data_IF_913447553972
#
_entry.id   IF_913447553972
#
_cell.length_a   1.000
_cell.length_b   1.000
_cell.length_c   1.000
_cell.angle_alpha   90.00
_cell.angle_beta   90.00
_cell.angle_gamma   90.00
#
_symmetry.space_group_name_H-M   'P 1'
#
loop_
_entity.id
_entity.type
_entity.pdbx_description
1 polymer ?
#
# COMPACT_ATOMS: atom_id res chain seq x y z
N UNK A 1 -28.32 13.19 0.44
CA UNK A 1 -27.13 13.41 -0.47
C UNK A 1 -27.67 14.66 -1.39
N UNK A 2 -26.70 15.37 -1.62
CA UNK A 2 -27.09 16.39 -2.45
C UNK A 2 -26.39 15.97 -4.28
N UNK A 3 -26.35 16.18 -5.23
CA UNK A 3 -25.94 15.65 -5.92
C UNK A 3 -25.36 17.64 -6.65
N UNK A 4 -24.45 17.26 -7.07
CA UNK A 4 -23.86 18.64 -7.76
C UNK A 4 -24.10 18.65 -9.29
N UNK A 5 -25.23 19.76 -9.78
CA UNK A 5 -25.07 19.65 -11.31
C UNK A 5 -24.41 20.24 -12.00
N UNK A 6 -24.51 20.77 -13.63
CA UNK A 6 -24.39 22.10 -14.35
C UNK A 6 -22.62 21.81 -14.46
N UNK A 7 -22.01 22.65 -14.19
CA UNK A 7 -20.79 23.57 -14.56
C UNK A 7 -19.57 22.68 -13.54
N UNK A 8 -20.38 22.27 -12.48
CA UNK A 8 -19.77 21.83 -11.36
C UNK A 8 -19.03 20.02 -11.67
N UNK A 9 -20.67 19.37 -12.12
CA UNK A 9 -20.47 18.09 -12.18
C UNK A 9 -19.61 18.10 -14.02
N UNK A 10 -19.61 18.77 -14.67
CA UNK A 10 -19.20 18.52 -16.08
C UNK A 10 -17.62 18.66 -15.92
N UNK A 11 -17.01 19.61 -15.43
CA UNK A 11 -15.64 20.14 -15.25
C UNK A 11 -14.98 18.62 -14.81
N UNK A 12 -15.60 18.20 -13.63
CA UNK A 12 -15.08 17.04 -12.92
C UNK A 12 -14.98 15.62 -13.74
N UNK A 13 -16.05 15.39 -14.80
CA UNK A 13 -15.95 14.62 -15.74
C UNK A 13 -14.83 14.88 -17.15
N UNK A 14 -14.81 16.04 -17.01
CA UNK A 14 -13.50 16.83 -18.42
C UNK A 14 -12.59 16.17 -17.52
N UNK A 15 -11.86 16.55 -16.07
CA UNK A 15 -11.35 15.93 -15.57
C UNK A 15 -10.69 14.61 -15.30
N UNK A 16 -11.43 14.10 -15.27
CA UNK A 16 -11.70 12.19 -15.02
C UNK A 16 -11.27 11.71 -16.52
N UNK A 17 -11.78 12.31 -17.44
CA UNK A 17 -11.30 11.66 -18.62
C UNK A 17 -10.12 12.50 -19.41
N UNK A 18 -9.03 13.62 -18.29
CA UNK A 18 -7.84 14.29 -19.11
C UNK A 18 -8.70 15.11 -20.45
N UNK A 19 -9.71 15.28 -20.32
CA UNK A 19 -10.12 16.57 -21.63
C UNK A 19 -10.28 17.82 -21.13
N UNK A 20 -9.71 18.57 -21.79
CA UNK A 20 -9.14 19.85 -22.00
C UNK A 20 -10.51 20.98 -22.52
N UNK A 21 -11.24 20.48 -23.05
CA UNK A 21 -12.37 20.86 -24.19
C UNK A 21 -13.65 20.35 -24.02
N UNK A 22 -14.72 20.95 -23.66
CA UNK A 22 -15.75 19.81 -23.64
C UNK A 22 -16.30 19.51 -25.10
N UNK A 23 -15.93 19.80 -26.56
CA UNK A 23 -16.30 19.27 -27.48
C UNK A 23 -15.34 17.80 -27.78
N UNK A 24 -14.45 17.38 -27.04
CA UNK A 24 -13.53 15.73 -26.52
C UNK A 24 -14.40 15.42 -25.90
N UNK A 25 -15.41 15.89 -24.99
CA UNK A 25 -16.58 15.18 -23.97
C UNK A 25 -17.85 14.85 -25.46
N UNK A 26 -18.21 15.90 -26.31
CA UNK A 26 -19.03 15.13 -27.11
C UNK A 26 -19.04 14.81 -27.91
N UNK A 27 -17.54 14.29 -28.17
CA UNK A 27 -17.22 13.24 -29.39
C UNK A 27 -16.97 12.10 -28.80
N UNK A 28 -16.34 11.76 -27.56
CA UNK A 28 -16.10 10.66 -26.57
C UNK A 28 -17.89 9.84 -26.13
N UNK A 29 -18.44 10.74 -25.82
CA UNK A 29 -20.17 10.46 -25.92
C UNK A 29 -21.10 10.03 -26.59
N UNK A 30 -21.07 11.03 -27.91
CA UNK A 30 -21.72 10.38 -28.99
C UNK A 30 -22.94 11.67 -28.73
N UNK A 31 -23.16 12.52 -27.66
CA UNK A 31 -24.35 13.51 -27.48
C UNK A 31 -23.85 14.64 -28.56
N UNK A 32 -25.05 15.46 -28.84
CA UNK A 32 -24.93 16.69 -29.65
C UNK A 32 -24.17 17.83 -28.92
N UNK A 33 -23.79 18.79 -29.77
CA UNK A 33 -23.03 19.96 -29.41
C UNK A 33 -23.92 20.66 -28.53
N UNK A 34 -24.97 20.55 -28.48
CA UNK A 34 -25.91 21.72 -27.15
C UNK A 34 -26.09 20.78 -25.98
N UNK A 35 -25.86 19.61 -25.61
CA UNK A 35 -25.94 18.67 -24.96
C UNK A 35 -25.68 19.05 -23.51
N UNK A 36 -24.12 18.66 -23.63
CA UNK A 36 -23.32 19.38 -22.59
C UNK A 36 -23.31 21.02 -22.25
N UNK A 37 -24.17 22.01 -22.57
CA UNK A 37 -24.27 23.14 -22.49
C UNK A 37 -25.48 23.52 -21.91
N UNK A 38 -26.37 22.58 -22.64
CA UNK A 38 -27.78 22.49 -21.61
C UNK A 38 -27.79 21.87 -20.13
N UNK A 39 -26.96 21.29 -20.23
CA UNK A 39 -26.64 20.53 -18.68
C UNK A 39 -25.68 21.71 -17.34
N UNK A 40 -25.23 22.50 -18.16
CA UNK A 40 -24.50 23.68 -17.45
C UNK A 40 -25.86 24.52 -17.86
N UNK A 41 -26.64 25.24 -18.48
CA UNK A 41 -27.41 26.31 -18.40
C UNK A 41 -28.38 25.85 -17.32
N UNK A 42 -28.76 24.71 -17.31
CA UNK A 42 -29.99 24.28 -16.56
C UNK A 42 -29.79 23.57 -15.33
N UNK A 43 -27.94 23.32 -15.00
CA UNK A 43 -27.84 22.79 -13.45
C UNK A 43 -28.13 21.16 -13.49
N UNK A 44 -28.50 20.91 -14.49
CA UNK A 44 -28.72 19.49 -14.62
C UNK A 44 -27.50 18.14 -14.34
N UNK A 45 -27.94 17.01 -13.60
CA UNK A 45 -26.75 16.19 -12.95
C UNK A 45 -27.19 15.36 -14.02
N UNK A 46 -25.93 14.61 -14.90
CA UNK A 46 -25.98 13.81 -15.97
C UNK A 46 -25.87 12.39 -15.29
N UNK A 47 -26.92 11.49 -14.59
CA UNK A 47 -26.19 10.77 -13.97
C UNK A 47 -25.65 9.58 -14.50
N UNK A 48 -26.31 9.38 -15.51
CA UNK A 48 -25.70 8.28 -16.80
C UNK A 48 -24.14 8.14 -17.26
N UNK A 49 -24.09 9.61 -17.62
CA UNK A 49 -22.62 10.09 -17.68
C UNK A 49 -21.85 9.60 -16.55
N UNK A 50 -22.42 10.53 -15.53
CA UNK A 50 -21.35 10.42 -14.49
C UNK A 50 -21.08 8.85 -14.03
N UNK A 51 -22.03 7.74 -13.99
CA UNK A 51 -21.71 6.26 -14.26
C UNK A 51 -20.63 6.01 -14.62
N UNK A 52 -20.88 6.22 -16.40
CA UNK A 52 -19.96 5.65 -17.33
C UNK A 52 -18.95 6.22 -17.00
N UNK A 53 -18.84 7.87 -16.74
CA UNK A 53 -17.13 8.38 -16.57
C UNK A 53 -16.28 7.87 -15.05
N UNK A 54 -17.48 6.96 -14.45
CA UNK A 54 -16.59 6.14 -13.16
C UNK A 54 -16.06 4.85 -13.42
N UNK A 55 -16.71 3.96 -14.68
CA UNK A 55 -16.58 2.95 -14.67
C UNK A 55 -15.44 2.74 -15.97
N UNK A 56 -15.77 3.98 -16.59
CA UNK A 56 -14.29 3.95 -17.87
C UNK A 56 -12.90 4.31 -17.59
N UNK A 57 -12.72 5.10 -16.57
CA UNK A 57 -11.23 6.07 -15.65
C UNK A 57 -11.40 5.52 -14.21
N UNK A 58 -11.92 4.48 -14.14
CA UNK A 58 -11.40 4.63 -11.91
C UNK A 58 -12.08 5.48 -11.36
N UNK A 59 -12.97 6.91 -11.95
CA UNK A 59 -12.51 7.66 -10.77
C UNK A 59 -13.90 7.97 -9.95
N UNK A 60 -13.73 7.69 -8.80
CA UNK A 60 -14.15 8.10 -7.65
C UNK A 60 -15.80 8.23 -7.90
N UNK A 61 -16.82 7.61 -8.00
CA UNK A 61 -18.47 8.23 -8.21
C UNK A 61 -18.72 9.20 -7.23
N UNK A 62 -18.61 9.28 -6.04
CA UNK A 62 -19.00 10.16 -4.72
C UNK A 62 -18.17 11.41 -5.33
N UNK A 63 -16.74 11.55 -5.66
CA UNK A 63 -16.76 12.55 -6.36
C UNK A 63 -17.06 13.54 -7.40
N UNK A 64 -17.22 12.44 -8.19
CA UNK A 64 -17.60 12.81 -9.58
C UNK A 64 -19.11 14.12 -9.27
N UNK A 65 -20.23 12.94 -8.20
CA UNK A 65 -21.41 13.31 -8.24
C UNK A 65 -21.71 14.59 -6.93
N UNK A 66 -20.34 15.19 -5.96
CA UNK A 66 -20.65 16.05 -4.95
C UNK A 66 -19.59 16.74 -5.14
N UNK A 67 -18.55 16.50 -5.55
CA UNK A 67 -17.14 17.36 -5.82
C UNK A 67 -16.54 17.08 -4.23
N UNK A 68 -16.95 15.89 -3.50
CA UNK A 68 -16.01 15.83 -1.99
C UNK A 68 -15.15 15.21 -2.71
N UNK A 69 -14.11 15.37 -2.30
CA UNK A 69 -12.55 14.88 -2.54
C UNK A 69 -12.55 13.41 -1.39
N UNK A 70 -13.45 12.33 -1.55
CA UNK A 70 -13.09 11.26 -0.70
C UNK A 70 -11.31 10.57 -1.93
N UNK A 71 -10.71 10.85 -1.17
CA UNK A 71 -9.57 10.08 -0.74
C UNK A 71 -9.81 8.63 -0.31
N UNK A 72 -9.60 7.62 -1.04
CA UNK A 72 -10.42 6.27 -1.30
C UNK A 72 -10.92 5.92 -0.01
N UNK A 73 -12.30 5.51 -0.11
CA UNK A 73 -13.35 5.06 0.96
C UNK A 73 -12.81 3.72 1.54
N UNK A 74 -11.30 3.18 1.93
CA UNK A 74 -11.24 2.31 3.13
C UNK A 74 -11.40 3.03 3.89
N UNK A 75 -12.26 3.75 4.37
CA UNK A 75 -12.78 4.39 5.92
C UNK A 75 -13.66 3.70 6.59
N UNK A 76 -13.23 2.86 6.80
CA UNK A 76 -13.58 2.74 8.43
C UNK A 76 -13.14 4.19 9.32
N UNK A 77 -14.34 3.82 9.57
CA UNK A 77 -14.39 5.70 9.88
C UNK A 77 -13.11 5.78 11.03
N UNK A 78 -12.66 6.82 10.74
CA UNK A 78 -11.39 7.36 11.18
C UNK A 78 -10.38 8.50 10.38
N UNK A 79 -10.83 9.83 10.81
CA UNK A 79 -10.38 10.85 10.39
C UNK A 79 -8.45 10.69 10.47
N UNK A 80 -7.95 10.12 9.28
CA UNK A 80 -6.25 10.38 9.08
C UNK A 80 -5.95 9.85 7.93
N UNK A 81 -5.51 10.68 6.92
CA UNK A 81 -4.67 10.26 5.66
C UNK A 81 -3.53 10.15 5.99
N UNK A 82 -3.00 9.37 6.86
CA UNK A 82 -1.62 8.89 7.18
C UNK A 82 -1.43 7.34 7.91
N UNK A 83 -2.88 6.27 7.02
CA UNK A 83 -2.63 5.22 8.13
C UNK A 83 -2.13 3.86 7.56
N UNK A 84 -1.59 4.20 6.38
CA UNK A 84 -0.82 3.42 6.28
C UNK A 84 0.29 3.30 5.62
N UNK A 85 1.42 2.44 5.29
CA UNK A 85 2.50 2.41 4.93
C UNK A 85 2.51 1.52 3.92
N UNK A 86 3.10 2.10 2.58
CA UNK A 86 3.20 1.28 1.51
C UNK A 86 4.65 0.29 1.49
N UNK A 87 5.04 -1.07 2.00
CA UNK A 87 6.07 -1.83 1.82
C UNK A 87 6.97 -2.81 0.88
N UNK A 88 7.57 -2.68 0.31
CA UNK A 88 7.82 -3.98 -0.29
C UNK A 88 7.88 -5.39 0.34
N UNK A 89 7.08 -6.42 0.16
CA UNK A 89 6.51 -7.78 0.31
C UNK A 89 7.48 -8.49 -0.65
N UNK A 90 7.92 -9.29 0.28
CA UNK A 90 8.83 -10.70 -0.10
C UNK A 90 8.55 -11.76 0.66
N UNK A 91 8.64 -13.23 -0.26
CA UNK A 91 8.02 -14.41 0.89
C UNK A 91 9.84 -15.17 1.05
N UNK A 92 10.16 -15.83 2.00
CA UNK A 92 11.26 -16.29 1.95
C UNK A 92 10.45 -18.02 1.42
N UNK A 93 11.57 -18.80 1.13
CA UNK A 93 11.01 -19.61 0.37
C UNK A 93 12.43 -20.99 0.22
N UNK A 94 13.07 -22.12 0.71
CA UNK A 94 13.87 -23.11 0.50
C UNK A 94 15.09 -21.71 0.90
N UNK A 95 15.13 -21.11 1.45
CA UNK A 95 16.23 -20.25 1.80
C UNK A 95 16.61 -19.17 0.85
N UNK A 96 15.47 -18.63 -0.11
CA UNK A 96 15.71 -18.16 -1.41
C UNK A 96 14.55 -16.96 -1.12
N UNK A 97 14.79 -15.15 -1.40
CA UNK A 97 13.82 -14.31 -0.86
C UNK A 97 13.38 -14.18 -2.06
N UNK A 98 11.97 -13.75 -2.47
CA UNK A 98 11.14 -13.54 -3.69
C UNK A 98 10.42 -12.58 -3.61
N UNK A 99 10.38 -11.73 -4.63
CA UNK A 99 9.82 -10.27 -4.13
C UNK A 99 8.38 -10.62 -4.79
N UNK A 100 7.62 -9.82 -3.90
CA UNK A 100 5.97 -10.58 -4.20
C UNK A 100 5.43 -9.15 -4.68
N UNK A 101 5.67 -7.75 -4.83
CA UNK A 101 4.91 -6.58 -4.72
C UNK A 101 4.81 -5.49 -3.60
N UNK A 102 3.70 -5.16 -3.19
CA UNK A 102 3.40 -4.18 -2.11
C UNK A 102 2.46 -4.71 -1.05
N UNK A 103 3.27 -4.33 0.37
CA UNK A 103 2.51 -4.60 1.43
C UNK A 103 1.78 -3.50 2.47
N UNK A 104 0.95 -3.45 2.57
CA UNK A 104 -0.38 -2.66 3.60
C UNK A 104 0.27 -2.44 4.60
N UNK A 105 0.38 -1.80 5.25
CA UNK A 105 0.99 -1.44 7.32
C UNK A 105 0.22 -0.87 7.30
N UNK A 106 -0.61 -0.95 8.52
CA UNK A 106 -1.55 0.36 9.66
C UNK A 106 -0.08 0.72 10.18
N UNK A 107 -0.08 2.20 10.04
CA UNK A 107 0.81 2.74 11.04
C UNK A 107 0.87 2.90 12.70
N UNK A 108 -0.81 2.57 13.57
CA UNK A 108 -0.93 2.31 14.64
C UNK A 108 -0.13 1.20 14.91
N UNK A 109 -0.19 -0.05 13.86
CA UNK A 109 0.69 -1.23 14.56
C UNK A 109 2.39 -1.08 14.69
N UNK A 110 2.87 0.20 14.65
CA UNK A 110 4.17 0.32 14.60
C UNK A 110 4.44 1.56 15.40
N UNK A 111 4.94 1.70 16.73
CA UNK A 111 5.50 3.06 17.16
C UNK A 111 7.09 3.74 16.60
N UNK A 112 7.13 3.11 15.99
CA UNK A 112 8.10 4.25 15.36
C UNK A 112 8.76 4.01 13.92
N UNK A 113 8.21 4.84 13.40
CA UNK A 113 8.52 4.83 11.46
C UNK A 113 9.94 3.91 11.04
N UNK A 114 9.66 2.89 10.28
CA UNK A 114 11.07 2.16 9.79
C UNK A 114 11.13 3.21 8.62
N UNK A 115 13.13 2.76 8.07
CA UNK A 115 13.80 3.83 7.96
C UNK A 115 13.58 3.12 6.26
N UNK A 116 14.03 2.02 6.32
CA UNK A 116 14.73 0.91 5.41
C UNK A 116 13.57 -0.37 5.55
N UNK A 117 12.55 -1.23 5.43
CA UNK A 117 11.53 -1.93 6.13
C UNK A 117 11.50 -2.87 4.91
N UNK A 118 11.04 -3.89 4.93
CA UNK A 118 10.71 -5.53 3.99
C UNK A 118 9.54 -5.82 4.92
N UNK A 119 8.66 -5.99 4.40
CA UNK A 119 7.82 -7.30 5.02
C UNK A 119 8.19 -8.69 4.87
N UNK A 120 8.57 -9.32 5.16
CA UNK A 120 8.80 -10.75 4.76
C UNK A 120 7.63 -12.09 5.65
N UNK A 121 7.63 -13.04 4.41
CA UNK A 121 7.17 -14.22 4.84
C UNK A 121 7.91 -15.31 5.04
N UNK A 122 7.33 -15.80 6.08
CA UNK A 122 8.41 -17.08 5.92
C UNK A 122 7.19 -18.23 6.71
N UNK A 123 6.72 -18.94 6.09
CA UNK A 123 5.81 -19.81 6.24
C UNK A 123 4.20 -19.26 6.91
N UNK A 124 3.78 -19.61 7.97
CA UNK A 124 2.80 -19.01 8.56
C UNK A 124 2.96 -17.42 9.35
N UNK A 125 4.51 -17.32 9.34
CA UNK A 125 4.80 -15.95 9.96
C UNK A 125 5.02 -14.96 9.32
N UNK A 126 5.00 -13.80 9.36
CA UNK A 126 5.45 -12.38 8.71
C UNK A 126 5.85 -11.82 10.07
N UNK A 127 7.07 -10.73 9.23
CA UNK A 127 8.15 -10.12 9.95
C UNK A 127 8.00 -8.71 9.04
N UNK A 128 7.98 -7.86 10.07
CA UNK A 128 8.30 -6.42 9.52
C UNK A 128 9.64 -6.61 9.68
N UNK A 129 10.58 -6.49 8.64
CA UNK A 129 12.45 -6.54 9.15
C UNK A 129 12.92 -5.06 8.62
N UNK A 130 13.59 -4.39 9.69
CA UNK A 130 14.08 -3.00 9.56
C UNK A 130 15.59 -3.41 9.20
N UNK A 131 15.35 -3.10 7.32
CA UNK A 131 17.44 -2.96 6.84
C UNK A 131 18.62 -2.16 7.82
N UNK A 132 17.99 -0.77 7.79
CA UNK A 132 18.60 0.16 8.51
C UNK A 132 18.52 0.05 10.08
N UNK A 133 20.00 -0.71 10.47
CA UNK A 133 19.90 -0.88 11.83
C UNK A 133 21.57 -0.41 12.66
N UNK A 134 21.38 0.30 13.46
CA UNK A 134 22.78 1.01 14.14
C UNK A 134 23.32 0.35 14.86
N UNK A 135 22.59 -0.68 16.06
CA UNK A 135 22.90 -1.15 16.91
C UNK A 135 22.74 -2.71 17.00
N UNK A 136 23.76 -4.36 17.19
CA UNK A 136 23.62 -5.15 16.90
C UNK A 136 22.88 -5.34 18.77
N UNK A 137 21.55 -6.11 18.67
CA UNK A 137 21.09 -6.68 19.54
C UNK A 137 20.47 -7.95 19.98
N UNK A 138 20.30 -8.64 20.78
CA UNK A 138 19.54 -9.76 20.68
C UNK A 138 18.07 -9.66 20.40
N UNK A 139 17.81 -10.78 19.27
CA UNK A 139 16.26 -10.74 18.52
C UNK A 139 16.18 -11.59 17.45
N UNK A 140 14.91 -11.25 16.29
CA UNK A 140 14.85 -12.28 15.44
C UNK A 140 15.62 -11.29 14.53
N UNK A 141 16.40 -11.66 13.68
CA UNK A 141 16.59 -11.61 12.24
C UNK A 141 17.23 -12.09 11.25
N UNK A 142 16.76 -11.57 9.77
CA UNK A 142 16.70 -11.94 8.73
C UNK A 142 18.74 -11.71 8.50
N UNK A 143 18.96 -12.84 7.91
CA UNK A 143 20.42 -13.28 7.85
C UNK A 143 20.62 -14.48 6.69
N UNK A 144 22.02 -14.03 6.52
CA UNK A 144 22.80 -15.23 5.19
C UNK A 144 23.79 -16.10 5.94
N UNK A 145 23.28 -16.97 5.44
CA UNK A 145 24.37 -18.39 5.61
C UNK A 145 24.91 -18.95 4.76
N UNK A 146 26.19 -19.58 4.27
CA UNK A 146 26.11 -20.27 3.04
C UNK A 146 25.46 -19.64 1.99
N UNK A 147 25.12 -18.38 1.67
CA UNK A 147 24.27 -18.03 0.44
C UNK A 147 22.37 -18.38 0.46
N UNK A 148 22.49 -19.08 1.87
CA UNK A 148 21.16 -19.37 2.19
C UNK A 148 20.21 -18.00 3.14
N UNK A 149 19.69 -17.62 2.93
CA UNK A 149 18.49 -16.91 4.22
C UNK A 149 17.98 -17.50 4.90
N UNK A 150 17.68 -17.38 6.09
CA UNK A 150 17.36 -17.40 7.19
C UNK A 150 16.35 -16.50 8.27
N UNK A 151 14.99 -16.46 8.52
CA UNK A 151 14.59 -16.06 9.92
C UNK A 151 14.58 -16.56 11.28
N UNK A 152 15.50 -16.08 12.31
CA UNK A 152 15.50 -17.14 12.97
C UNK A 152 16.17 -16.23 14.07
N UNK A 153 16.04 -16.29 15.82
CA UNK A 153 16.53 -15.81 16.86
C UNK A 153 18.21 -15.67 17.15
N UNK A 154 18.47 -14.91 16.76
CA UNK A 154 20.31 -14.67 17.20
C UNK A 154 20.51 -13.98 18.62
N UNK A 155 21.44 -14.49 19.29
CA UNK A 155 22.21 -13.91 20.89
C UNK A 155 23.44 -13.76 20.46
N UNK A 156 24.05 -12.65 21.18
CA UNK A 156 25.10 -12.47 21.42
C UNK A 156 26.25 -13.47 22.00
N UNK A 157 27.33 -13.94 21.43
CA UNK A 157 28.31 -14.56 22.16
C UNK A 157 29.94 -13.67 22.43
N UNK A 158 30.24 -14.31 23.54
CA UNK A 158 31.84 -13.75 24.01
C UNK A 158 32.57 -14.16 22.18
N UNK A 159 33.55 -13.56 22.32
CA UNK A 159 34.58 -13.74 21.51
C UNK A 159 34.12 -13.52 19.72
N UNK A 160 33.17 -12.82 19.72
CA UNK A 160 32.51 -12.07 18.19
C UNK A 160 32.14 -13.68 17.69
N UNK A 161 30.91 -14.36 18.32
CA UNK A 161 29.92 -15.69 18.08
C UNK A 161 28.62 -14.72 18.23
N UNK A 162 27.87 -15.83 17.68
CA UNK A 162 26.61 -15.51 17.52
C UNK A 162 25.81 -16.48 17.98
N UNK A 163 24.64 -16.85 18.81
CA UNK A 163 23.83 -18.22 18.91
C UNK A 163 22.86 -18.08 18.06
N UNK A 164 22.96 -19.34 17.42
CA UNK A 164 21.71 -19.33 16.56
C UNK A 164 21.06 -20.44 16.36
N UNK A 165 19.86 -20.99 17.36
CA UNK A 165 19.03 -22.21 17.51
C UNK A 165 20.14 -23.12 18.66
N UNK A 166 20.84 -22.37 19.58
CA UNK A 166 21.53 -22.91 20.77
C UNK A 166 23.13 -23.39 20.16
N UNK A 167 23.20 -23.12 18.62
CA UNK A 167 24.56 -23.26 18.16
C UNK A 167 25.50 -22.27 18.20
N UNK A 168 26.60 -22.50 18.17
CA UNK A 168 27.44 -20.77 18.64
C UNK A 168 28.30 -21.02 17.06
N UNK A 169 28.16 -19.81 16.05
CA UNK A 169 28.57 -19.07 15.14
C UNK A 169 29.53 -18.44 15.14
N UNK A 170 31.02 -18.52 14.50
CA UNK A 170 31.51 -17.11 14.42
C UNK A 170 30.91 -15.97 13.58
N UNK A 171 31.17 -14.88 14.05
CA UNK A 171 29.95 -13.89 13.78
C UNK A 171 31.22 -13.58 12.09
N UNK A 172 31.40 -14.06 11.37
CA UNK A 172 32.42 -13.90 10.06
C UNK A 172 31.89 -14.79 9.60
N UNK A 173 30.87 -15.86 9.23
CA UNK A 173 29.63 -16.65 8.81
C UNK A 173 29.02 -16.60 8.06
N UNK A 174 28.25 -15.35 9.52
CA UNK A 174 26.81 -14.86 9.16
C UNK A 174 27.35 -13.23 8.99
N UNK A 175 25.61 -13.11 7.53
CA UNK A 175 25.57 -11.93 7.28
C UNK A 175 24.41 -11.16 7.67
N UNK A 176 24.11 -10.92 9.02
CA UNK A 176 22.92 -10.09 9.36
C UNK A 176 22.21 -8.91 8.53
N UNK A 177 21.20 -9.33 7.58
CA UNK A 177 20.59 -8.40 6.76
C UNK A 177 19.39 -7.61 6.87
N UNK A 178 18.91 -7.78 8.05
CA UNK A 178 17.67 -7.25 9.10
C UNK A 178 17.42 -7.34 10.29
N UNK A 179 16.30 -6.72 10.93
CA UNK A 179 16.41 -6.98 12.84
C UNK A 179 14.69 -7.12 12.40
N UNK A 180 13.96 -8.16 12.96
CA UNK A 180 12.21 -7.88 13.19
C UNK A 180 11.87 -7.29 13.89
N UNK A 181 11.35 -6.21 13.55
CA UNK A 181 10.62 -5.31 14.52
C UNK A 181 9.28 -5.14 14.83
N UNK A 182 8.81 -6.15 14.15
CA UNK A 182 6.77 -6.66 14.12
C UNK A 182 7.22 -7.93 13.95
N UNK A 183 6.14 -9.31 14.38
CA UNK A 183 5.87 -10.48 13.94
C UNK A 183 4.48 -10.42 13.87
N UNK A 184 3.80 -10.85 12.56
CA UNK A 184 2.29 -11.11 12.83
C UNK A 184 2.18 -12.93 12.09
N UNK A 185 1.38 -13.77 13.22
CA UNK A 185 1.76 -15.14 13.22
C UNK A 185 0.39 -15.39 12.46
N UNK A 186 -0.02 -16.17 12.17
CA UNK A 186 -1.26 -16.67 11.24
C UNK A 186 -1.16 -18.16 12.55
N UNK A 187 -2.52 -17.71 13.71
CA UNK A 187 -2.87 -18.63 14.53
C UNK A 187 -3.50 -19.52 13.51
N UNK A 188 -3.18 -21.20 13.55
CA UNK A 188 -4.53 -22.42 12.42
C UNK A 188 -5.08 -22.65 14.13
N UNK A 189 -6.56 -22.68 14.24
CA UNK A 189 -7.36 -23.63 15.09
C UNK A 189 -6.82 -24.81 13.96
N UNK A 190 -6.27 -25.75 15.24
CA UNK A 190 -6.40 -27.37 14.94
C UNK A 190 -8.18 -27.52 14.95
#
# INVERSE_FOLDING_TARGET
>A
MKFDGGKAVVQRILQAYGFTMQKQLHDHLGVGNGTVSTWIKRNYFPGEVVIRCALETGADLEWLATGSNVKSKLSVKGTHSEAFLVLPYAELRNGEIYECGDYLLDTKLHLVAPKNPIMLRDGNDMWLIEQNYNVYCDGIWLFRRNDTYCCDVISAAPSKKLIINNVEWPENEITLCGMATLRIEKLVRG
#
